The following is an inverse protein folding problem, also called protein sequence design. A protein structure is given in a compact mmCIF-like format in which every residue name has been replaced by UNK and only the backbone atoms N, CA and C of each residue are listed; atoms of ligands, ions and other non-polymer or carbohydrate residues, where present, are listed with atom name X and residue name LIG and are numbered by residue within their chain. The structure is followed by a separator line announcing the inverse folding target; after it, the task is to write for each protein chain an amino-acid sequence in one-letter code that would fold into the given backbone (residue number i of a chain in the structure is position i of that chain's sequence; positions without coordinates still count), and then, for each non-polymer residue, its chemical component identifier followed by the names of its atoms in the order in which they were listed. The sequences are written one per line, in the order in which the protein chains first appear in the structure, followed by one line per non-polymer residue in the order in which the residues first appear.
data_IF_802919017623
#
_entry.id   IF_802919017623
#
_cell.length_a   1.000
_cell.length_b   1.000
_cell.length_c   1.000
_cell.angle_alpha   90.00
_cell.angle_beta   90.00
_cell.angle_gamma   90.00
#
_symmetry.space_group_name_H-M   'P 1'
#
loop_
_entity.id
_entity.type
_entity.pdbx_description
1 polymer ?
#
# COMPACT_ATOMS: atom_id res chain seq x y z
N UNK A 1 -65.50 -4.26 24.43
CA UNK A 1 -64.73 -4.15 22.94
C UNK A 1 -64.41 -2.18 22.75
N UNK A 2 -63.12 -2.17 22.30
CA UNK A 2 -62.96 -0.96 21.83
C UNK A 2 -61.35 -0.97 21.08
N UNK A 3 -62.01 -1.39 19.74
CA UNK A 3 -60.73 -1.59 18.76
C UNK A 3 -60.31 -0.24 18.42
N UNK A 4 -58.95 0.00 18.74
CA UNK A 4 -58.18 1.71 18.09
C UNK A 4 -57.36 1.37 17.10
N UNK A 5 -57.94 1.51 15.65
CA UNK A 5 -57.40 1.46 14.54
C UNK A 5 -56.71 2.56 14.36
N UNK A 6 -55.47 1.86 14.58
CA UNK A 6 -53.99 2.95 13.91
C UNK A 6 -54.07 2.81 12.77
N UNK A 7 -54.30 3.95 11.57
CA UNK A 7 -53.91 4.16 10.32
C UNK A 7 -52.53 4.87 10.24
N UNK A 8 -51.69 3.65 9.39
CA UNK A 8 -50.40 3.90 9.15
C UNK A 8 -50.25 5.16 7.73
N UNK A 9 -50.16 6.43 7.62
CA UNK A 9 -49.82 6.91 6.59
C UNK A 9 -48.72 6.92 6.29
N UNK A 10 -48.77 6.63 4.91
CA UNK A 10 -47.43 6.03 4.57
C UNK A 10 -46.90 7.33 3.46
N UNK A 11 -46.16 8.35 3.57
CA UNK A 11 -46.12 9.35 2.77
C UNK A 11 -44.55 8.59 1.44
N UNK A 12 -45.09 8.48 0.49
CA UNK A 12 -44.65 8.33 -0.57
C UNK A 12 -43.82 9.24 -1.03
N UNK A 13 -42.29 9.77 -0.62
CA UNK A 13 -41.93 10.31 -1.36
C UNK A 13 -41.59 9.94 -2.45
N UNK A 14 -42.02 11.22 -3.78
CA UNK A 14 -41.79 11.25 -4.93
C UNK A 14 -39.91 11.34 -5.11
N UNK A 15 -39.08 10.62 -5.03
CA UNK A 15 -37.71 11.03 -5.49
C UNK A 15 -37.48 11.68 -7.05
N UNK A 16 -37.51 13.21 -7.24
CA UNK A 16 -37.22 13.53 -7.79
C UNK A 16 -35.54 12.74 -8.64
N UNK A 17 -35.95 12.57 -10.53
CA UNK A 17 -35.27 12.21 -10.87
C UNK A 17 -34.26 13.12 -11.42
N UNK A 18 -32.97 13.03 -10.47
CA UNK A 18 -31.90 13.40 -11.76
C UNK A 18 -31.80 13.18 -13.01
N UNK A 19 -32.10 14.73 -13.93
CA UNK A 19 -31.97 14.30 -15.34
C UNK A 19 -30.27 14.38 -15.81
N UNK A 20 -29.32 12.86 -15.08
CA UNK A 20 -28.31 13.02 -15.46
C UNK A 20 -27.88 12.60 -17.00
N UNK A 21 -27.39 13.39 -17.81
CA UNK A 21 -26.66 14.01 -19.25
C UNK A 21 -25.08 13.59 -19.68
N UNK A 22 -24.30 13.66 -17.67
CA UNK A 22 -22.86 13.90 -18.11
C UNK A 22 -22.29 13.18 -17.41
N UNK A 23 -21.04 12.80 -17.60
CA UNK A 23 -20.31 12.11 -16.39
C UNK A 23 -19.96 12.87 -15.22
N UNK A 24 -20.17 14.21 -15.68
CA UNK A 24 -19.71 15.07 -14.31
C UNK A 24 -20.84 14.94 -13.30
N UNK A 25 -22.15 15.47 -13.72
CA UNK A 25 -23.35 15.24 -13.12
C UNK A 25 -23.26 13.80 -12.16
N UNK A 26 -22.83 12.53 -13.36
CA UNK A 26 -23.37 11.35 -12.29
C UNK A 26 -22.23 11.11 -11.28
N UNK A 27 -21.01 11.92 -11.47
CA UNK A 27 -19.79 11.68 -10.50
C UNK A 27 -20.37 12.36 -9.26
N UNK A 28 -21.11 13.73 -8.75
CA UNK A 28 -22.03 14.42 -7.87
C UNK A 28 -23.44 13.70 -7.45
N UNK A 29 -23.82 12.85 -8.71
CA UNK A 29 -25.03 12.22 -7.87
C UNK A 29 -24.68 10.96 -7.41
N UNK A 30 -23.67 10.20 -7.55
CA UNK A 30 -23.63 8.86 -7.16
C UNK A 30 -23.09 8.86 -5.39
N UNK A 31 -22.89 9.89 -5.24
CA UNK A 31 -22.27 9.64 -3.37
C UNK A 31 -23.69 9.93 -2.68
N UNK A 32 -24.61 10.08 -3.45
CA UNK A 32 -25.92 11.00 -3.06
C UNK A 32 -27.16 9.73 -2.59
N UNK A 33 -27.07 9.05 -4.10
CA UNK A 33 -27.94 7.72 -4.07
C UNK A 33 -27.00 7.00 -5.58
N UNK A 34 -26.26 6.31 -5.41
CA UNK A 34 -26.01 5.26 -6.40
C UNK A 34 -26.37 4.00 -6.63
N UNK A 35 -28.06 3.39 -6.40
CA UNK A 35 -29.01 2.61 -6.82
C UNK A 35 -29.83 3.27 -7.28
N UNK A 36 -30.45 4.50 -7.72
CA UNK A 36 -31.14 5.15 -8.21
C UNK A 36 -30.33 5.53 -9.50
N UNK A 37 -29.01 6.53 -9.24
CA UNK A 37 -27.86 6.84 -10.16
C UNK A 37 -27.79 5.63 -11.55
N UNK A 38 -27.79 4.58 -10.97
CA UNK A 38 -27.67 3.31 -12.04
C UNK A 38 -28.60 2.96 -12.24
N UNK A 39 -29.94 3.06 -12.00
CA UNK A 39 -31.32 3.28 -12.96
C UNK A 39 -31.03 4.32 -13.78
N UNK A 40 -30.95 5.66 -13.76
CA UNK A 40 -30.97 6.01 -14.44
C UNK A 40 -29.88 5.89 -15.80
N UNK A 41 -28.68 5.96 -15.26
CA UNK A 41 -27.94 5.51 -16.45
C UNK A 41 -27.85 4.31 -17.31
N UNK A 42 -28.38 3.14 -16.53
CA UNK A 42 -29.30 2.27 -17.32
C UNK A 42 -29.87 2.78 -18.46
N UNK A 43 -30.98 3.62 -18.43
CA UNK A 43 -31.85 4.72 -18.87
C UNK A 43 -31.22 5.04 -19.87
N UNK A 44 -30.57 6.05 -19.66
CA UNK A 44 -29.62 6.90 -20.69
C UNK A 44 -28.75 5.92 -21.65
N UNK A 45 -28.44 4.55 -21.54
CA UNK A 45 -27.51 4.04 -22.14
C UNK A 45 -28.46 3.10 -22.96
N UNK A 46 -29.86 3.11 -22.77
CA UNK A 46 -30.87 2.40 -23.76
C UNK A 46 -31.33 3.58 -24.81
N UNK A 47 -31.12 4.79 -24.41
CA UNK A 47 -31.39 6.05 -25.14
C UNK A 47 -30.68 6.45 -26.03
N UNK A 48 -29.09 5.73 -26.07
CA UNK A 48 -27.86 6.19 -26.62
C UNK A 48 -26.93 7.16 -25.98
N UNK A 49 -27.51 7.24 -24.72
CA UNK A 49 -25.88 7.61 -23.97
C UNK A 49 -24.36 7.70 -24.07
N UNK A 50 -24.06 6.68 -24.62
CA UNK A 50 -22.56 5.89 -25.40
C UNK A 50 -21.84 6.04 -23.75
N UNK A 51 -20.87 6.24 -24.23
CA UNK A 51 -19.67 6.35 -23.50
C UNK A 51 -19.75 6.42 -21.78
N UNK A 52 -19.99 7.92 -22.21
CA UNK A 52 -20.54 8.45 -20.48
C UNK A 52 -21.39 7.83 -20.01
N UNK A 53 -22.54 7.31 -20.42
CA UNK A 53 -23.84 6.95 -20.12
C UNK A 53 -23.41 5.39 -19.29
N UNK A 54 -22.31 4.23 -19.83
CA UNK A 54 -21.70 3.39 -19.41
C UNK A 54 -20.67 3.69 -18.22
N UNK A 55 -19.84 4.59 -17.81
CA UNK A 55 -18.85 5.30 -17.45
C UNK A 55 -19.69 5.91 -15.59
N UNK A 56 -21.19 5.99 -16.03
CA UNK A 56 -21.62 6.61 -15.49
C UNK A 56 -23.00 5.59 -14.53
N UNK A 57 -22.79 4.27 -15.46
CA UNK A 57 -23.43 2.98 -14.87
C UNK A 57 -22.36 2.08 -13.74
N UNK A 58 -20.78 2.02 -14.40
CA UNK A 58 -19.84 1.47 -13.99
C UNK A 58 -18.88 2.50 -12.30
N UNK A 59 -19.49 3.63 -12.48
CA UNK A 59 -19.35 4.71 -11.24
C UNK A 59 -20.08 4.05 -10.03
N UNK A 60 -21.62 3.93 -10.26
CA UNK A 60 -22.78 3.43 -9.47
C UNK A 60 -22.35 2.23 -9.48
N UNK A 61 -22.08 1.25 -9.93
CA UNK A 61 -21.38 0.45 -9.85
C UNK A 61 -20.53 -0.35 -8.42
N UNK A 62 -19.65 0.50 -8.56
CA UNK A 62 -18.45 0.54 -7.45
C UNK A 62 -18.90 1.20 -6.33
N UNK A 63 -19.62 2.30 -6.23
CA UNK A 63 -20.36 3.02 -5.15
C UNK A 63 -21.21 1.82 -4.67
N UNK A 64 -21.92 0.80 -5.23
CA UNK A 64 -22.85 -0.10 -4.50
C UNK A 64 -21.85 -1.12 -4.37
N UNK A 65 -20.42 -1.54 -4.46
CA UNK A 65 -19.63 -2.58 -4.06
C UNK A 65 -19.73 -3.66 -4.98
N UNK A 66 -20.68 -3.46 -6.00
CA UNK A 66 -20.52 -4.52 -7.21
C UNK A 66 -19.04 -4.58 -8.15
N UNK A 67 -18.21 -4.34 -7.26
CA UNK A 67 -16.82 -4.06 -8.09
C UNK A 67 -16.81 -5.27 -9.12
N UNK A 68 -16.86 -6.08 -9.14
CA UNK A 68 -16.44 -7.64 -10.20
C UNK A 68 -17.79 -7.16 -11.45
N UNK A 69 -18.52 -6.21 -11.04
CA UNK A 69 -19.23 -6.22 -12.26
C UNK A 69 -18.83 -5.32 -13.22
N UNK A 70 -18.44 -3.81 -11.94
CA UNK A 70 -18.08 -3.13 -12.39
C UNK A 70 -16.78 -3.28 -13.18
N UNK A 71 -15.58 -3.84 -12.89
CA UNK A 71 -14.30 -4.45 -13.60
C UNK A 71 -14.46 -4.86 -14.56
N UNK A 72 -16.06 -5.91 -14.81
CA UNK A 72 -16.35 -6.58 -16.17
C UNK A 72 -16.46 -5.23 -17.33
N UNK A 73 -17.40 -4.61 -16.99
CA UNK A 73 -18.41 -3.61 -18.28
C UNK A 73 -17.21 -2.51 -18.28
N UNK A 74 -16.00 -2.11 -17.43
CA UNK A 74 -15.00 -1.07 -17.49
C UNK A 74 -14.27 -1.58 -18.57
N UNK A 75 -13.76 -3.11 -18.34
CA UNK A 75 -12.87 -3.61 -19.31
C UNK A 75 -13.62 -4.01 -20.79
N UNK A 76 -14.54 -4.20 -20.81
CA UNK A 76 -15.45 -4.27 -21.79
C UNK A 76 -15.15 -3.09 -22.78
N UNK A 77 -15.80 -1.81 -21.80
CA UNK A 77 -15.78 -0.39 -22.50
C UNK A 77 -13.99 -0.12 -22.89
N UNK A 78 -13.31 -0.21 -22.43
CA UNK A 78 -11.85 0.06 -22.33
C UNK A 78 -11.36 -0.84 -23.74
N UNK A 79 -11.85 -1.83 -24.02
CA UNK A 79 -12.12 -2.85 -25.70
C UNK A 79 -12.70 -2.41 -26.71
N UNK A 80 -14.06 -1.60 -26.38
CA UNK A 80 -14.70 -1.07 -27.35
C UNK A 80 -13.65 -0.09 -28.31
N UNK A 81 -13.56 -0.52 -29.23
CA UNK A 81 -12.86 0.87 -30.20
C UNK A 81 -13.47 1.10 -31.34
N UNK A 82 -14.98 1.21 -31.12
CA UNK A 82 -16.39 2.04 -31.77
C UNK A 82 -16.26 3.10 -31.05
N UNK A 83 -15.62 3.37 -29.72
CA UNK A 83 -15.51 4.91 -28.85
C UNK A 83 -15.29 5.43 -29.20
N UNK A 84 -15.59 6.82 -29.07
CA UNK A 84 -14.39 8.17 -29.10
C UNK A 84 -13.38 8.62 -27.96
N UNK A 85 -13.25 7.22 -26.99
CA UNK A 85 -12.38 7.29 -26.33
C UNK A 85 -10.96 7.11 -26.22
N UNK A 86 -9.66 7.55 -25.94
CA UNK A 86 -8.62 8.05 -26.24
C UNK A 86 -8.00 6.61 -26.01
N UNK A 87 -6.53 6.19 -26.10
CA UNK A 87 -5.88 5.48 -26.24
C UNK A 87 -5.69 5.55 -24.54
N UNK A 88 -4.97 6.19 -24.11
CA UNK A 88 -4.61 6.84 -23.00
C UNK A 88 -5.77 6.35 -21.68
N UNK A 89 -7.08 7.35 -22.05
CA UNK A 89 -8.21 7.09 -21.63
C UNK A 89 -7.92 5.40 -21.21
N UNK A 90 -8.20 4.71 -22.24
CA UNK A 90 -8.42 3.22 -22.16
C UNK A 90 -7.52 2.35 -21.25
N UNK A 91 -6.33 3.36 -21.55
CA UNK A 91 -5.15 2.45 -20.72
C UNK A 91 -5.53 2.75 -19.25
N UNK A 92 -5.67 3.75 -18.94
CA UNK A 92 -6.44 4.28 -17.09
C UNK A 92 -7.59 3.11 -17.32
N UNK A 93 -8.52 3.38 -17.60
CA UNK A 93 -9.61 2.01 -17.80
C UNK A 93 -9.35 0.42 -17.10
N UNK A 94 -8.54 0.26 -17.89
CA UNK A 94 -7.71 -1.25 -17.59
C UNK A 94 -6.70 -0.96 -16.39
N UNK A 95 -6.09 0.26 -15.99
CA UNK A 95 -5.65 0.61 -14.91
C UNK A 95 -6.93 0.00 -13.78
N UNK A 96 -7.57 0.81 -13.99
CA UNK A 96 -8.74 1.18 -12.70
C UNK A 96 -9.58 -0.53 -12.57
N UNK A 97 -9.84 -1.34 -13.47
CA UNK A 97 -10.24 -2.53 -14.05
C UNK A 97 -9.19 -3.60 -12.88
N UNK A 98 -8.28 -3.62 -13.50
CA UNK A 98 -7.34 -4.31 -12.52
C UNK A 98 -7.14 -3.98 -11.47
N UNK A 99 -7.22 -3.18 -10.26
CA UNK A 99 -7.36 -3.28 -9.06
C UNK A 99 -8.06 -3.38 -8.66
N UNK A 100 -9.92 -3.17 -9.52
CA UNK A 100 -10.89 -3.88 -8.86
C UNK A 100 -11.05 -5.18 -8.83
N UNK A 101 -10.41 -6.62 -9.81
CA UNK A 101 -9.82 -7.63 -9.81
C UNK A 101 -8.76 -8.05 -8.77
N UNK A 102 -7.79 -7.07 -8.21
CA UNK A 102 -7.49 -7.15 -7.75
C UNK A 102 -7.69 -6.82 -6.03
N UNK A 103 -8.65 -5.69 -5.90
CA UNK A 103 -9.60 -5.79 -4.53
C UNK A 103 -10.41 -6.81 -4.46
N UNK A 104 -10.85 -8.16 -5.61
CA UNK A 104 -11.63 -8.87 -5.34
C UNK A 104 -10.88 -10.60 -5.12
N UNK A 105 -9.63 -10.47 -5.11
CA UNK A 105 -8.75 -11.80 -5.18
C UNK A 105 -8.85 -12.29 -6.31
N UNK A 106 -8.69 -11.66 -7.32
CA UNK A 106 -8.89 -12.39 -9.15
C UNK A 106 -7.42 -11.68 -9.76
N UNK A 107 -6.30 -12.54 -9.10
CA UNK A 107 -5.12 -11.98 -9.57
C UNK A 107 -4.92 -12.47 -11.03
N UNK A 108 -5.36 -13.15 -11.56
CA UNK A 108 -4.89 -13.78 -13.18
C UNK A 108 -6.27 -12.62 -13.77
N UNK A 109 -7.45 -12.54 -13.30
CA UNK A 109 -7.82 -10.81 -14.24
C UNK A 109 -7.06 -9.80 -13.94
N UNK A 110 -6.88 -9.72 -12.79
CA UNK A 110 -5.98 -8.34 -12.17
C UNK A 110 -4.71 -8.10 -13.39
N UNK A 111 -3.82 -9.07 -13.44
CA UNK A 111 -2.37 -9.15 -14.20
C UNK A 111 -2.72 -9.35 -16.20
N UNK A 112 -3.89 -9.76 -16.56
CA UNK A 112 -4.18 -9.41 -17.63
C UNK A 112 -4.87 -8.50 -17.91
N UNK A 113 -6.04 -7.27 -17.50
CA UNK A 113 -6.00 -6.15 -17.42
C UNK A 113 -4.88 -5.20 -17.29
N UNK A 114 -4.25 -5.49 -16.76
CA UNK A 114 -3.41 -4.56 -16.18
C UNK A 114 -2.00 -4.23 -17.37
N UNK A 115 -1.79 -5.75 -18.12
CA UNK A 115 -1.20 -5.71 -19.11
C UNK A 115 -1.70 -4.84 -20.36
N UNK A 116 -3.07 -5.07 -20.53
CA UNK A 116 -3.25 -4.62 -21.39
C UNK A 116 -3.21 -3.11 -21.15
N UNK A 117 -3.51 -2.46 -20.00
CA UNK A 117 -3.09 -1.30 -19.83
C UNK A 117 -1.38 -0.57 -20.06
N UNK A 118 -0.48 -1.39 -19.49
CA UNK A 118 0.73 -1.31 -20.28
C UNK A 118 0.97 -1.23 -21.29
N UNK A 119 0.14 -2.28 -22.06
CA UNK A 119 0.22 -1.97 -23.62
C UNK A 119 0.12 -0.87 -24.80
N UNK A 120 -1.10 -0.31 -23.89
CA UNK A 120 -1.70 0.80 -24.66
C UNK A 120 -0.64 1.57 -23.73
N UNK A 121 -0.11 1.84 -22.57
CA UNK A 121 0.49 3.18 -22.10
C UNK A 121 1.79 2.40 -21.69
N UNK A 122 2.38 2.25 -22.16
CA UNK A 122 4.27 1.79 -21.68
C UNK A 122 4.40 2.74 -20.82
N UNK A 123 4.62 3.96 -20.97
CA UNK A 123 5.46 4.73 -20.31
C UNK A 123 4.10 5.83 -19.60
N UNK A 124 3.01 5.27 -19.24
CA UNK A 124 1.96 5.96 -18.45
C UNK A 124 2.16 5.39 -16.81
N UNK A 125 2.05 5.83 -15.79
CA UNK A 125 2.40 5.34 -14.75
C UNK A 125 0.64 4.90 -13.93
N UNK A 126 -0.16 4.80 -15.02
CA UNK A 126 -1.55 4.70 -14.28
C UNK A 126 -1.74 2.87 -13.70
N UNK A 127 -1.09 2.07 -14.68
CA UNK A 127 -0.92 0.54 -14.51
C UNK A 127 0.14 0.30 -12.92
N UNK A 128 1.11 1.19 -12.91
CA UNK A 128 2.21 0.90 -11.85
C UNK A 128 1.68 0.45 -10.27
N UNK A 129 0.63 1.10 -9.61
CA UNK A 129 0.55 0.94 -8.39
C UNK A 129 -0.19 -0.16 -8.20
N UNK A 130 -1.33 -0.63 -9.18
CA UNK A 130 -1.73 -1.92 -8.94
C UNK A 130 -0.91 -2.84 -9.33
N UNK A 131 -0.01 -2.66 -10.41
CA UNK A 131 1.04 -3.64 -10.60
C UNK A 131 1.71 -3.70 -9.21
N UNK A 132 2.53 -2.78 -8.96
CA UNK A 132 2.82 -3.31 -7.78
C UNK A 132 2.21 -4.36 -6.52
N UNK A 133 1.38 -3.85 -6.03
CA UNK A 133 0.17 -4.24 -5.50
C UNK A 133 -0.04 -5.73 -5.49
N UNK A 134 -0.53 -5.77 -7.03
CA UNK A 134 -0.56 -7.32 -7.63
C UNK A 134 0.98 -8.38 -7.37
N UNK A 135 1.94 -7.44 -7.62
CA UNK A 135 2.93 -8.12 -7.49
C UNK A 135 3.52 -8.82 -6.17
N UNK A 136 3.26 -7.55 -4.78
CA UNK A 136 3.16 -7.87 -3.61
C UNK A 136 2.71 -9.46 -3.67
N UNK A 137 1.06 -8.93 -3.93
CA UNK A 137 0.23 -10.62 -3.47
C UNK A 137 0.76 -11.74 -3.79
N UNK A 138 1.51 -11.78 -5.02
CA UNK A 138 2.07 -12.93 -5.96
C UNK A 138 3.08 -13.41 -5.38
N UNK A 139 3.94 -12.44 -3.88
CA UNK A 139 5.22 -12.88 -3.64
C UNK A 139 6.52 -12.75 -4.24
N UNK A 140 6.15 -12.05 -5.84
CA UNK A 140 7.22 -11.19 -6.55
C UNK A 140 7.77 -10.09 -6.18
N UNK A 141 8.61 -10.24 -4.96
CA UNK A 141 9.53 -8.86 -4.49
C UNK A 141 9.96 -8.21 -5.58
N UNK A 142 10.71 -8.76 -6.11
CA UNK A 142 11.98 -7.84 -7.09
C UNK A 142 10.68 -7.22 -8.61
N UNK A 143 9.89 -7.41 -8.82
CA UNK A 143 8.98 -7.06 -9.72
C UNK A 143 7.97 -5.65 -8.92
N UNK A 144 7.65 -5.97 -7.78
CA UNK A 144 6.89 -5.03 -6.93
C UNK A 144 8.45 -4.27 -6.63
N UNK A 145 8.89 -4.43 -6.43
CA UNK A 145 10.26 -3.23 -6.16
C UNK A 145 10.75 -2.30 -7.39
N UNK A 146 10.47 -2.78 -8.47
CA UNK A 146 10.57 -2.19 -9.78
C UNK A 146 9.77 -1.39 -10.19
N UNK A 147 8.13 -1.79 -9.92
CA UNK A 147 7.40 -1.07 -10.24
C UNK A 147 7.03 0.27 -8.73
N UNK A 148 7.22 0.06 -8.29
CA UNK A 148 7.39 1.04 -6.91
C UNK A 148 8.82 1.87 -7.63
N UNK A 149 9.85 1.67 -7.54
CA UNK A 149 10.77 2.57 -7.77
C UNK A 149 10.30 3.16 -9.63
N UNK A 150 9.74 2.95 -10.32
CA UNK A 150 9.03 3.83 -11.23
C UNK A 150 7.80 4.58 -10.79
N UNK A 151 7.24 4.22 -9.89
CA UNK A 151 5.86 5.03 -9.17
C UNK A 151 6.76 6.68 -8.46
N UNK A 152 7.93 6.19 -7.91
CA UNK A 152 8.81 7.12 -7.07
C UNK A 152 9.05 7.97 -7.99
N UNK A 153 9.50 7.73 -9.72
CA UNK A 153 9.97 9.08 -10.04
C UNK A 153 8.97 9.22 -10.72
N UNK A 154 7.68 8.98 -10.64
CA UNK A 154 6.68 10.31 -11.06
C UNK A 154 6.72 11.18 -10.15
N UNK A 155 6.57 10.52 -8.68
CA UNK A 155 6.08 11.39 -7.82
C UNK A 155 6.33 10.51 -6.23
N UNK A 156 7.45 11.38 -5.08
CA UNK A 156 7.19 10.86 -3.80
C UNK A 156 6.31 10.69 -3.06
N UNK A 157 5.90 9.74 -2.64
CA UNK A 157 4.75 9.67 -1.64
C UNK A 157 5.36 8.16 -0.64
N UNK A 158 4.83 9.02 0.85
CA UNK A 158 5.33 8.21 2.00
C UNK A 158 5.08 6.93 1.93
N UNK A 159 3.79 6.40 1.46
CA UNK A 159 3.15 5.00 0.73
C UNK A 159 4.05 4.27 0.25
N UNK A 160 4.47 5.13 -1.00
CA UNK A 160 5.59 4.19 -2.26
C UNK A 160 6.99 3.70 -1.52
N UNK A 161 7.10 4.76 -0.47
CA UNK A 161 8.65 4.78 0.02
C UNK A 161 8.44 3.22 0.76
N UNK A 162 6.63 3.12 1.61
CA UNK A 162 6.79 2.21 2.54
C UNK A 162 6.50 0.83 1.77
N UNK A 163 5.91 0.67 1.06
CA UNK A 163 5.59 -0.48 0.41
C UNK A 163 6.79 -1.07 -0.91
N UNK A 164 8.07 -0.15 -0.76
CA UNK A 164 9.25 -0.42 -1.26
C UNK A 164 10.18 -0.61 -0.56
N UNK A 165 10.02 -0.36 0.70
CA UNK A 165 11.19 -1.00 1.82
C UNK A 165 10.38 -2.45 2.11
N UNK A 166 9.28 -2.48 2.40
CA UNK A 166 8.65 -4.12 2.11
C UNK A 166 9.48 -5.11 1.12
N UNK A 167 9.15 -4.84 0.13
CA UNK A 167 9.22 -5.46 -0.75
C UNK A 167 10.55 -5.34 -1.23
N UNK A 168 11.42 -4.54 -0.75
CA UNK A 168 12.82 -4.65 -0.64
C UNK A 168 13.56 -5.64 0.58
N UNK A 169 12.79 -5.82 1.57
CA UNK A 169 12.73 -6.54 2.58
C UNK A 169 13.07 -8.19 2.28
N UNK A 170 11.77 -8.54 1.91
CA UNK A 170 11.34 -9.43 1.22
C UNK A 170 12.18 -10.01 0.21
N UNK A 171 12.78 -9.25 -0.66
CA UNK A 171 13.70 -9.36 -1.58
C UNK A 171 15.33 -9.54 -0.94
N UNK A 172 15.22 -9.63 0.04
CA UNK A 172 16.52 -9.38 1.00
C UNK A 172 17.56 -7.93 0.81
N UNK A 173 16.90 -6.62 -0.20
CA UNK A 173 17.43 -5.55 -0.48
C UNK A 173 17.57 -4.82 0.89
N UNK A 174 18.08 -5.38 2.56
CA UNK A 174 17.98 -4.78 3.82
C UNK A 174 18.48 -3.06 3.86
N UNK A 175 19.39 -2.89 3.16
CA UNK A 175 20.03 -1.60 3.12
C UNK A 175 19.44 -0.23 2.52
N UNK A 176 18.98 -1.21 1.25
CA UNK A 176 17.77 -0.37 0.49
C UNK A 176 16.26 0.26 1.03
N UNK A 177 16.02 -1.25 1.93
CA UNK A 177 14.58 -1.07 2.60
C UNK A 177 15.03 0.59 3.90
N UNK A 178 16.23 -0.15 4.56
CA UNK A 178 15.94 1.31 5.42
C UNK A 178 16.44 2.75 4.90
N UNK A 179 17.04 2.64 3.74
CA UNK A 179 17.03 3.56 3.24
C UNK A 179 15.49 4.57 2.60
N UNK A 180 14.60 4.00 2.22
CA UNK A 180 13.38 4.10 1.89
C UNK A 180 12.46 4.46 3.37
N UNK A 181 12.67 3.94 4.44
CA UNK A 181 12.02 4.03 5.71
C UNK A 181 12.95 5.44 6.48
N UNK A 182 13.67 5.88 5.64
CA UNK A 182 14.01 7.35 6.45
C UNK A 182 14.22 8.66 5.49
N UNK A 183 13.13 7.98 4.57
CA UNK A 183 12.61 9.82 3.19
C UNK A 183 10.96 9.60 4.35
N UNK A 184 11.13 8.52 5.54
CA UNK A 184 9.03 8.60 5.54
C UNK A 184 9.32 9.46 7.39
N UNK A 185 8.08 10.23 7.56
CA UNK A 185 7.70 10.07 8.83
C UNK A 185 7.51 9.00 9.55
N UNK A 186 8.90 8.68 10.97
CA UNK A 186 8.56 7.93 11.63
C UNK A 186 7.13 7.71 12.29
N UNK A 187 6.51 6.49 12.25
CA UNK A 187 5.36 5.94 12.57
C UNK A 187 5.15 4.27 13.41
N UNK A 188 4.19 4.01 14.01
CA UNK A 188 5.02 2.47 14.58
C UNK A 188 4.60 1.35 13.47
N UNK A 189 4.40 1.79 12.11
CA UNK A 189 4.42 0.60 11.29
C UNK A 189 5.52 0.71 10.59
N UNK A 190 6.38 1.85 10.91
CA UNK A 190 7.58 1.98 10.37
C UNK A 190 8.37 1.54 10.98
N UNK A 191 8.47 2.14 12.51
CA UNK A 191 8.98 1.42 13.94
C UNK A 191 8.84 -0.35 13.30
N UNK A 192 8.18 -0.90 13.27
CA UNK A 192 7.93 -1.96 13.28
C UNK A 192 8.86 -2.80 11.65
N UNK A 193 8.69 -2.43 10.90
CA UNK A 193 9.20 -2.56 9.63
C UNK A 193 11.07 -2.64 10.01
N UNK A 194 11.02 -0.99 10.18
CA UNK A 194 12.65 -1.06 10.83
C UNK A 194 12.92 -2.55 11.60
N UNK A 195 12.10 -2.91 12.82
CA UNK A 195 12.71 -4.08 13.46
C UNK A 195 12.78 -5.36 13.10
N UNK A 196 11.91 -5.46 12.01
CA UNK A 196 11.70 -6.72 10.79
C UNK A 196 13.64 -6.33 10.65
N UNK A 197 13.13 -5.79 9.77
CA UNK A 197 14.92 -5.49 8.88
C UNK A 197 16.33 -5.45 9.71
N UNK A 198 16.60 -5.12 10.66
CA UNK A 198 17.37 -5.22 11.57
C UNK A 198 17.61 -6.60 12.42
N UNK A 199 16.32 -7.82 12.72
CA UNK A 199 16.31 -9.06 12.37
C UNK A 199 16.95 -9.72 11.48
N UNK A 200 16.10 -9.33 10.27
CA UNK A 200 17.14 -10.27 8.98
C UNK A 200 18.61 -9.62 8.71
N UNK A 201 19.25 -8.34 8.84
CA UNK A 201 20.12 -8.00 9.31
C UNK A 201 21.26 -9.11 10.24
N UNK A 202 20.23 -9.40 11.28
CA UNK A 202 21.15 -9.83 12.57
C UNK A 202 21.38 -9.19 13.31
N UNK A 203 21.10 -7.77 13.60
CA UNK A 203 20.93 -6.77 14.86
C UNK A 203 19.79 -7.29 15.71
N UNK A 204 20.11 -8.37 16.39
CA UNK A 204 19.17 -8.73 16.90
C UNK A 204 18.58 -8.05 18.51
N UNK A 205 19.30 -7.53 19.16
CA UNK A 205 19.43 -7.11 20.02
C UNK A 205 18.82 -5.41 20.16
N UNK A 206 19.01 -4.59 18.56
CA UNK A 206 18.96 -3.31 18.23
C UNK A 206 17.26 -3.87 17.75
N UNK A 207 16.86 -4.69 17.39
CA UNK A 207 15.39 -5.79 16.75
C UNK A 207 14.86 -5.96 18.23
N UNK A 208 14.98 -6.29 19.15
CA UNK A 208 14.90 -6.69 20.26
C UNK A 208 14.12 -5.64 21.10
N UNK A 209 14.97 -4.72 21.31
CA UNK A 209 14.69 -3.78 21.90
C UNK A 209 13.25 -2.58 21.13
N UNK A 210 13.57 -2.34 20.22
CA UNK A 210 12.25 -1.73 19.52
C UNK A 210 10.96 -2.68 19.27
N UNK A 211 11.30 -3.42 19.11
CA UNK A 211 10.00 -4.63 19.50
C UNK A 211 9.38 -5.08 20.70
N UNK A 212 10.07 -4.79 21.80
CA UNK A 212 9.67 -4.77 23.09
C UNK A 212 8.78 -3.70 23.44
N UNK A 213 9.68 -2.26 23.00
CA UNK A 213 8.92 -0.47 22.88
C UNK A 213 7.44 -1.10 22.17
N UNK A 214 7.66 -1.34 20.55
CA UNK A 214 6.45 -1.78 20.29
C UNK A 214 5.14 -2.69 20.97
N UNK A 215 5.82 -3.38 21.44
CA UNK A 215 5.09 -4.62 22.15
C UNK A 215 4.08 -3.99 23.93
N UNK A 216 4.80 -2.72 24.44
CA UNK A 216 4.34 -2.14 25.88
C UNK A 216 3.48 -0.72 25.07
N UNK A 217 4.05 -0.20 24.50
CA UNK A 217 3.72 1.30 24.02
C UNK A 217 2.22 1.24 22.99
N UNK A 218 2.25 0.78 22.07
CA UNK A 218 1.04 0.81 20.78
C UNK A 218 -0.18 0.33 21.43
N UNK A 219 -0.68 0.89 21.04
CA UNK A 219 -2.47 0.87 21.18
C UNK A 219 -3.13 -0.29 19.80
N UNK A 220 -2.27 -0.15 19.28
CA UNK A 220 -2.84 -0.63 17.49
C UNK A 220 -2.27 -2.23 17.86
N UNK A 221 -3.83 -2.96 17.93
CA UNK A 221 -3.53 -4.66 18.22
C UNK A 221 -2.54 -5.33 17.40
N UNK A 222 -2.71 -5.36 16.39
CA UNK A 222 -2.00 -5.54 15.20
C UNK A 222 -0.59 -5.36 14.99
N UNK A 223 0.32 -4.44 15.32
CA UNK A 223 1.40 -4.26 15.77
C UNK A 223 1.83 -4.66 16.93
N UNK A 224 1.30 -4.87 18.02
CA UNK A 224 1.77 -5.41 19.42
C UNK A 224 2.05 -6.83 18.95
N UNK A 225 0.96 -7.47 18.52
CA UNK A 225 0.82 -8.68 17.79
C UNK A 225 2.01 -9.41 17.48
N UNK A 226 2.54 -8.32 15.85
CA UNK A 226 3.34 -8.72 15.18
C UNK A 226 4.82 -8.63 16.15
N UNK A 227 4.89 -7.63 17.00
CA UNK A 227 6.16 -7.07 17.75
C UNK A 227 6.26 -8.21 18.28
N UNK A 228 5.04 -9.08 18.97
CA UNK A 228 5.33 -10.12 19.93
C UNK A 228 5.97 -11.49 19.38
N UNK A 229 5.32 -11.53 18.13
CA UNK A 229 5.54 -12.67 17.40
C UNK A 229 7.23 -12.35 16.85
N UNK A 230 7.77 -11.51 16.55
CA UNK A 230 9.19 -11.43 16.05
C UNK A 230 10.11 -11.42 17.21
N UNK A 231 9.72 -10.80 18.77
CA UNK A 231 10.10 -11.52 19.92
C UNK A 231 9.85 -12.91 20.27
N UNK A 232 9.16 -13.74 19.78
CA UNK A 232 8.97 -15.08 19.96
C UNK A 232 10.41 -15.56 18.33
N UNK A 233 10.50 -14.79 17.63
CA UNK A 233 11.32 -15.33 16.85
C UNK A 233 12.92 -15.78 17.40
N UNK A 234 13.00 -17.09 16.67
CA UNK A 234 14.04 -17.83 16.78
C UNK A 234 15.71 -17.10 16.90
N UNK A 235 15.69 -16.01 15.82
CA UNK A 235 16.69 -15.13 15.72
C UNK A 235 16.95 -14.23 16.69
N UNK A 236 16.08 -14.10 17.50
CA UNK A 236 16.15 -12.68 18.18
C UNK A 236 16.16 -13.72 19.86
N UNK A 237 16.05 -15.05 19.95
CA UNK A 237 16.27 -15.55 21.25
C UNK A 237 17.96 -16.46 21.56
N UNK A 238 18.08 -16.72 20.43
CA UNK A 238 19.46 -17.04 20.00
C UNK A 238 20.61 -16.36 20.16
N UNK A 239 20.08 -14.81 20.26
CA UNK A 239 21.13 -13.71 20.39
C UNK A 239 21.82 -13.74 21.51
N UNK A 240 23.12 -13.72 21.58
CA UNK A 240 23.77 -14.20 23.01
C UNK A 240 23.36 -12.76 23.82
N UNK A 241 22.87 -13.59 24.96
CA UNK A 241 22.51 -12.60 26.19
C UNK A 241 23.19 -11.48 26.24
N UNK A 242 23.90 -10.60 25.73
CA UNK A 242 24.74 -9.83 26.06
C UNK A 242 24.50 -8.08 27.07
N UNK A 243 23.89 -8.71 27.63
CA UNK A 243 24.11 -7.90 28.88
C UNK A 243 24.85 -8.15 29.68
N UNK A 244 25.73 -8.15 29.18
CA UNK A 244 27.17 -7.92 29.80
C UNK A 244 27.12 -6.26 29.84
N UNK A 245 27.48 -5.74 30.88
CA UNK A 245 27.56 -4.10 30.71
C UNK A 245 28.68 -3.72 30.18
N UNK A 246 29.08 -3.60 29.39
CA UNK A 246 29.96 -2.95 28.71
C UNK A 246 29.95 -1.50 28.68
N UNK A 247 30.75 -1.24 29.63
CA UNK A 247 31.11 0.27 29.34
C UNK A 247 30.83 1.79 29.08
N UNK A 248 29.95 2.16 29.89
CA UNK A 248 29.58 3.69 29.86
C UNK A 248 31.17 4.16 29.68
N UNK A 249 31.37 5.09 27.77
CA UNK A 249 32.52 5.46 28.09
C UNK A 249 32.49 7.07 29.67
N UNK A 250 33.06 6.57 30.44
CA UNK A 250 33.65 7.30 31.54
C UNK A 250 34.47 8.63 30.73
N UNK A 251 33.90 9.95 30.60
CA UNK A 251 34.78 10.69 30.29
C UNK A 251 35.53 11.23 31.44
N UNK A 252 36.89 10.29 31.14
CA UNK A 252 37.96 11.03 32.16
C UNK A 252 38.07 12.03 31.43
N UNK A 253 38.25 13.09 32.51
CA UNK A 253 38.72 14.53 32.05
C UNK A 253 40.43 14.19 31.75
N UNK A 254 40.67 14.76 30.52
CA UNK A 254 42.40 14.77 30.38
C UNK A 254 42.68 15.84 30.38
N UNK A 255 43.32 16.24 32.16
CA UNK A 255 44.30 17.43 32.31
C UNK A 255 45.14 16.89 33.47
N UNK A 256 46.23 17.43 33.25
CA UNK A 256 47.20 17.14 34.47
C UNK A 256 47.91 15.82 34.08
N UNK A 257 49.18 16.22 33.34
CA UNK A 257 50.94 16.36 33.42
C UNK A 257 51.51 15.42 33.71
N UNK A 258 52.58 14.90 33.41
CA UNK A 258 54.13 14.81 33.79
C UNK A 258 54.68 13.80 33.92
N UNK A 259 55.87 13.79 32.82
CA UNK A 259 57.43 12.98 33.29
C UNK A 259 57.43 12.14 32.60
N UNK A 260 58.68 11.62 31.29
CA UNK A 260 59.21 11.23 31.36
C UNK A 260 60.81 11.03 31.86
N UNK A 261 61.83 10.17 32.02
CA UNK A 261 62.46 9.47 31.13
C UNK A 261 63.21 8.70 31.02
N UNK A 262 63.61 7.49 29.89
CA UNK A 262 64.65 6.96 29.21
C UNK A 262 65.39 5.50 30.30
N UNK A 263 65.35 4.78 29.90
CA UNK A 263 66.47 4.34 29.31
C UNK A 263 66.61 2.68 28.28
N UNK A 264 67.18 2.48 27.43
CA UNK A 264 67.71 1.47 26.58
C UNK A 264 68.54 0.29 26.89
N UNK A 265 69.21 -0.22 26.02
CA UNK A 265 69.01 -0.98 25.00
C UNK A 265 68.92 -2.60 24.77
N UNK A 266 68.76 -3.20 23.61
CA UNK A 266 69.71 -4.46 22.91
C UNK A 266 68.71 -5.67 23.04
N UNK A 267 69.55 -6.49 21.94
CA UNK A 267 68.56 -7.20 21.14
C UNK A 267 68.78 -8.92 20.94
N UNK A 268 67.76 -9.57 20.82
CA UNK A 268 67.38 -10.77 19.78
C UNK A 268 69.10 -12.11 20.04
N UNK A 269 68.97 -13.04 19.92
CA UNK A 269 68.28 -13.55 19.03
C UNK A 269 66.88 -14.72 18.73
N UNK A 270 67.07 -14.80 17.58
CA UNK A 270 65.94 -16.25 17.17
C UNK A 270 66.69 -17.45 17.20
N UNK A 271 65.61 -18.57 17.45
CA UNK A 271 66.35 -20.03 16.40
C UNK A 271 65.21 -19.87 14.99
#
# INVERSE_FOLDING_TARGET
MRSLTVMVVVMLATVAHADIRTLAECRSAVSEDAAAVREEAARWITLGGGAEARLCEIAALEALGAQRVAATKLTELAQDRGTAISTEARAVMFADAGRMWLNQGQLVLARKTLEASAALAPEGAEHLAPLAELEMEEENWEAAEAALTRLLAVGPENNRYFLRAIARRQAGLLEGALEDLAEIPETEKVRLERALIWAAQGKAEAAQVLALSLASETDDHDIRAAARELLAARALVDAPAGLEAADRPVLRDESVDAAAPESGPSPMPRP
#
